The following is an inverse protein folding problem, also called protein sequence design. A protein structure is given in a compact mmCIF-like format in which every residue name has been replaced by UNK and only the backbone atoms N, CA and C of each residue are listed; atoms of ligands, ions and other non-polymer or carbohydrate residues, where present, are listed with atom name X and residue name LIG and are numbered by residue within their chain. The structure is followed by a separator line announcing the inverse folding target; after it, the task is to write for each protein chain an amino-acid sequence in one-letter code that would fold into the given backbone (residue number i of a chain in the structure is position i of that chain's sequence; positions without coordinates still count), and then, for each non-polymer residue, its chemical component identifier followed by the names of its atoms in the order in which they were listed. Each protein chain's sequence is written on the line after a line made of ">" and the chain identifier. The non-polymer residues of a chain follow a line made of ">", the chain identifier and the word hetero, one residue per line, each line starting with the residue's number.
data_IF_481864395091
#
_entry.id   IF_481864395091
#
_cell.length_a   1.000
_cell.length_b   1.000
_cell.length_c   1.000
_cell.angle_alpha   90.00
_cell.angle_beta   90.00
_cell.angle_gamma   90.00
#
_symmetry.space_group_name_H-M   'P 1'
#
loop_
_entity.id
_entity.type
_entity.pdbx_description
1 polymer ?
#
# COMPACT_ATOMS: atom_id res chain seq x y z
N UNK A 1 -23.11 -13.84 -14.44
CA UNK A 1 -23.01 -12.16 -14.33
C UNK A 1 -22.63 -12.23 -12.71
N UNK A 2 -23.07 -12.98 -11.68
CA UNK A 2 -22.86 -13.33 -10.18
C UNK A 2 -21.47 -12.80 -9.89
N UNK A 3 -20.51 -14.04 -10.71
CA UNK A 3 -19.19 -14.27 -9.79
C UNK A 3 -18.86 -12.62 -10.18
N UNK A 4 -18.78 -11.89 -11.50
CA UNK A 4 -18.33 -10.83 -11.43
C UNK A 4 -18.77 -9.99 -10.66
N UNK A 5 -19.99 -9.77 -10.35
CA UNK A 5 -20.62 -8.69 -9.76
C UNK A 5 -20.31 -9.09 -7.81
N UNK A 6 -19.88 -9.91 -7.66
CA UNK A 6 -18.97 -10.64 -6.26
C UNK A 6 -17.67 -10.11 -6.27
N UNK A 7 -17.19 -10.39 -6.80
CA UNK A 7 -15.40 -9.86 -7.26
C UNK A 7 -15.67 -8.15 -7.36
N UNK A 8 -15.89 -7.43 -8.13
CA UNK A 8 -16.44 -6.15 -8.76
C UNK A 8 -17.04 -5.47 -7.27
N UNK A 9 -18.08 -5.84 -6.63
CA UNK A 9 -18.35 -5.19 -5.83
C UNK A 9 -17.25 -5.09 -4.00
N UNK A 10 -16.42 -6.36 -3.80
CA UNK A 10 -15.53 -6.26 -2.98
C UNK A 10 -14.16 -5.30 -3.12
N UNK A 11 -14.27 -5.70 -4.98
CA UNK A 11 -12.90 -4.64 -4.75
C UNK A 11 -13.64 -2.87 -5.15
N UNK A 12 -14.61 -2.73 -5.53
CA UNK A 12 -15.08 -1.25 -5.07
C UNK A 12 -14.91 -0.61 -3.58
N UNK A 13 -15.42 -1.41 -2.53
CA UNK A 13 -15.50 -1.65 -0.64
C UNK A 13 -13.23 -1.55 -0.95
N UNK A 14 -13.12 -2.24 -1.27
CA UNK A 14 -11.36 -2.14 -1.10
C UNK A 14 -10.72 -0.97 -2.02
N UNK A 15 -11.01 -0.53 -3.07
CA UNK A 15 -10.78 0.55 -3.67
C UNK A 15 -9.71 1.60 -2.58
N UNK A 16 -10.81 2.80 -1.88
CA UNK A 16 -9.91 3.37 -1.08
C UNK A 16 -8.49 3.06 -0.59
N UNK A 17 -8.59 1.34 0.41
CA UNK A 17 -7.65 1.16 0.91
C UNK A 17 -6.82 0.39 -0.28
N UNK A 18 -6.90 0.28 -1.03
CA UNK A 18 -5.84 0.21 -2.09
C UNK A 18 -4.96 1.22 -2.80
N UNK A 19 -6.26 2.20 -2.66
CA UNK A 19 -5.39 3.82 -3.17
C UNK A 19 -4.47 4.31 -2.32
N UNK A 20 -4.76 4.13 -0.89
CA UNK A 20 -4.42 4.97 -0.03
C UNK A 20 -2.89 3.82 0.17
N UNK A 21 -2.81 2.17 0.05
CA UNK A 21 -1.90 1.51 0.10
C UNK A 21 -0.82 1.58 -1.08
N UNK A 22 -1.19 2.22 -2.33
CA UNK A 22 -0.45 2.52 -3.16
C UNK A 22 0.15 3.71 -3.09
N UNK A 23 -0.64 4.65 -2.65
CA UNK A 23 0.44 5.78 -2.38
C UNK A 23 0.83 6.21 -1.08
N UNK A 24 0.87 5.36 -0.43
CA UNK A 24 1.78 5.23 0.71
C UNK A 24 2.94 4.45 0.33
N UNK A 25 2.64 3.85 -0.32
CA UNK A 25 4.25 2.66 -0.43
C UNK A 25 5.31 3.69 -0.99
N UNK A 26 4.99 5.07 -2.15
CA UNK A 26 6.50 5.79 -2.21
C UNK A 26 6.85 6.51 -0.61
N UNK A 27 5.92 6.72 -0.19
CA UNK A 27 6.53 8.28 1.03
C UNK A 27 7.34 7.10 2.18
N UNK A 28 6.80 5.61 2.03
CA UNK A 28 7.36 4.62 3.27
C UNK A 28 8.60 4.46 2.07
N UNK A 29 8.78 4.49 1.14
CA UNK A 29 10.31 4.03 0.45
C UNK A 29 11.14 5.29 0.26
N UNK A 30 11.05 6.35 0.64
CA UNK A 30 11.70 7.54 0.73
C UNK A 30 12.90 7.54 1.85
N UNK A 31 14.04 7.59 1.50
CA UNK A 31 15.27 8.26 2.90
C UNK A 31 14.76 9.91 3.34
N UNK A 32 14.76 10.06 4.68
CA UNK A 32 14.50 11.36 4.90
C UNK A 32 15.94 11.74 6.01
N UNK A 33 16.04 12.74 6.00
CA UNK A 33 17.07 12.69 6.89
C UNK A 33 17.09 13.16 8.42
N UNK A 34 16.97 12.47 8.99
CA UNK A 34 17.12 12.91 10.39
C UNK A 34 17.91 13.25 10.78
N UNK A 35 18.67 14.44 11.14
CA UNK A 35 19.67 14.87 11.60
C UNK A 35 19.15 16.30 12.02
N UNK A 36 17.84 16.37 11.77
CA UNK A 36 17.21 17.45 12.33
C UNK A 36 17.34 18.81 11.52
N UNK A 37 18.19 18.45 10.47
CA UNK A 37 18.37 19.85 9.94
C UNK A 37 17.74 20.07 8.61
N UNK A 38 16.50 20.84 8.63
CA UNK A 38 15.92 21.17 7.69
C UNK A 38 14.31 20.64 7.12
N UNK A 39 13.77 20.52 8.42
CA UNK A 39 12.25 19.88 8.45
C UNK A 39 11.93 18.68 8.47
N UNK A 40 10.73 18.12 8.77
CA UNK A 40 10.58 16.52 9.15
C UNK A 40 10.46 15.85 7.63
N UNK A 41 10.77 16.18 6.51
CA UNK A 41 10.69 15.54 4.76
C UNK A 41 11.62 15.90 4.23
N UNK A 42 12.99 16.29 4.62
CA UNK A 42 13.85 16.92 3.77
C UNK A 42 14.73 15.43 3.46
N UNK A 43 14.26 14.92 2.03
CA UNK A 43 15.79 14.03 1.56
C UNK A 43 16.59 13.87 1.91
N UNK A 44 17.25 13.09 1.68
CA UNK A 44 18.62 12.61 2.14
C UNK A 44 19.36 13.25 0.93
N UNK A 45 20.54 14.00 0.85
CA UNK A 45 21.46 14.61 -0.14
C UNK A 45 22.89 14.03 0.10
N UNK A 46 24.05 14.41 -1.13
CA UNK A 46 25.01 13.63 -0.23
C UNK A 46 26.05 14.49 0.71
N UNK A 47 25.33 15.63 1.56
CA UNK A 47 26.17 16.01 2.47
C UNK A 47 25.20 15.65 3.75
N UNK A 48 24.28 14.98 3.82
CA UNK A 48 23.56 14.34 4.40
C UNK A 48 24.40 13.34 5.73
N UNK A 49 24.40 13.67 7.04
CA UNK A 49 25.09 13.08 7.82
C UNK A 49 24.35 11.94 8.61
N UNK A 50 23.22 12.05 8.35
CA UNK A 50 22.04 10.82 9.20
C UNK A 50 20.90 10.37 8.51
N UNK A 51 20.87 9.68 7.64
CA UNK A 51 19.75 9.20 7.04
C UNK A 51 18.89 7.82 7.43
N UNK A 52 17.52 8.09 7.95
CA UNK A 52 16.66 7.09 8.47
C UNK A 52 16.38 6.66 6.93
N UNK A 53 16.22 4.83 7.14
CA UNK A 53 16.02 4.42 5.37
C UNK A 53 14.79 3.99 5.73
N UNK A 54 13.83 3.34 4.29
CA UNK A 54 12.95 3.00 4.10
C UNK A 54 12.23 2.28 5.24
N UNK A 55 11.02 2.73 5.32
CA UNK A 55 10.39 2.25 6.44
C UNK A 55 9.68 0.79 5.93
N UNK A 56 10.58 0.36 5.80
CA UNK A 56 10.64 -1.78 5.54
C UNK A 56 9.19 -2.76 6.08
N UNK A 57 8.63 -2.22 7.31
CA UNK A 57 7.56 -2.89 7.87
C UNK A 57 6.33 -1.95 6.90
N UNK A 58 6.58 -0.75 6.68
CA UNK A 58 5.16 -0.14 6.53
C UNK A 58 4.88 -0.72 4.84
N UNK A 59 6.36 -0.94 4.17
CA UNK A 59 6.56 -1.16 2.65
C UNK A 59 5.81 -2.88 2.48
N UNK A 60 5.49 -3.51 3.38
CA UNK A 60 5.47 -4.76 3.32
C UNK A 60 3.97 -5.00 3.49
N UNK A 61 3.81 -3.96 4.21
CA UNK A 61 1.98 -3.99 5.35
C UNK A 61 1.14 -3.42 4.02
N UNK A 62 1.56 -2.38 3.11
CA UNK A 62 1.34 -2.20 1.94
C UNK A 62 0.93 -3.30 0.91
N UNK A 63 1.81 -3.77 0.43
CA UNK A 63 1.94 -5.31 -0.68
C UNK A 63 0.91 -5.92 0.40
N UNK A 64 0.75 -6.66 1.32
CA UNK A 64 0.55 -7.43 1.90
C UNK A 64 -1.29 -7.16 1.92
N UNK A 65 -1.60 -5.75 1.59
CA UNK A 65 -2.71 -5.36 1.54
C UNK A 65 -3.69 -5.16 0.41
N UNK A 66 -2.48 -4.78 -0.53
CA UNK A 66 -3.15 -5.51 -1.75
C UNK A 66 -3.16 -6.58 -2.27
N UNK A 67 -2.51 -7.47 -2.14
CA UNK A 67 -2.45 -8.82 -2.14
C UNK A 67 -3.37 -9.14 -1.41
N UNK A 68 -3.73 -9.51 -0.29
CA UNK A 68 -4.95 -9.68 0.73
C UNK A 68 -5.91 -9.53 -0.60
N UNK A 69 -6.39 -8.01 -0.69
CA UNK A 69 -7.48 -7.80 -1.03
C UNK A 69 -7.69 -8.12 -2.32
N UNK A 70 -7.14 -8.59 -3.68
CA UNK A 70 -7.25 -9.17 -4.67
C UNK A 70 -7.40 -10.60 -4.35
N UNK A 71 -6.98 -11.21 -3.39
CA UNK A 71 -7.40 -12.36 -2.99
C UNK A 71 -8.91 -12.46 -2.39
N UNK A 72 -9.46 -11.82 -1.60
CA UNK A 72 -10.54 -11.72 -1.19
C UNK A 72 -11.37 -11.09 -2.29
N UNK A 73 -11.06 -10.73 -3.16
CA UNK A 73 -11.99 -10.37 -4.76
C UNK A 73 -11.99 -11.38 -5.33
N UNK A 74 -10.95 -12.41 -5.65
CA UNK A 74 -11.22 -13.59 -6.41
C UNK A 74 -11.60 -14.52 -5.48
N UNK A 75 -11.71 -14.43 -4.57
CA UNK A 75 -12.77 -15.34 -3.29
C UNK A 75 -14.15 -15.18 -3.51
N UNK A 76 -14.47 -13.99 -3.22
CA UNK A 76 -16.01 -13.75 -3.38
C UNK A 76 -16.62 -13.90 -4.74
N UNK A 77 -15.63 -13.85 -6.09
CA UNK A 77 -16.02 -14.08 -7.30
C UNK A 77 -16.46 -15.55 -7.07
N UNK A 78 -15.53 -16.44 -6.61
CA UNK A 78 -15.46 -17.59 -7.03
C UNK A 78 -16.74 -18.47 -6.14
N UNK A 79 -17.03 -17.41 -4.87
CA UNK A 79 -18.27 -18.11 -4.00
C UNK A 79 -19.25 -17.79 -4.54
N UNK A 80 -19.40 -16.52 -5.25
CA UNK A 80 -20.74 -15.99 -5.92
C UNK A 80 -20.93 -16.84 -7.31
N UNK A 81 -20.17 -17.39 -8.04
CA UNK A 81 -20.01 -18.46 -8.68
C UNK A 81 -21.11 -19.36 -8.53
N UNK A 82 -20.45 -20.14 -7.58
CA UNK A 82 -20.89 -21.30 -6.72
C UNK A 82 -22.02 -21.29 -5.96
N UNK A 83 -23.12 -19.85 -6.27
CA UNK A 83 -24.62 -20.23 -5.38
C UNK A 83 -25.34 -19.53 -6.91
#
# INVERSE_FOLDING_TARGET
>A
MRAVAGAVGVTLVLAPVHVTAVLGFPFASERYDSSGQGGPFRSCTADSVSCAGPHVPVMAGCVLVVLGGLLLAAWAGRRAARR
#
